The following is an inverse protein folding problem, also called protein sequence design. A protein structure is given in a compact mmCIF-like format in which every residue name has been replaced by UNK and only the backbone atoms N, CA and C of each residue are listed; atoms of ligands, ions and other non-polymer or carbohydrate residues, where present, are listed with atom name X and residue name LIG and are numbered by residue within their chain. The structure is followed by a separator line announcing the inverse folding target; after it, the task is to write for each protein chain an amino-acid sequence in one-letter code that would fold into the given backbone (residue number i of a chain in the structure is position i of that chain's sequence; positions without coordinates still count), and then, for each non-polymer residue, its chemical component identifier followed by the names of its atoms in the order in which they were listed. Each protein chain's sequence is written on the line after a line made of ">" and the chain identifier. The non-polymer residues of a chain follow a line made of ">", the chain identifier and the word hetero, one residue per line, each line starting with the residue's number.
data_IF_110385985920
#
_entry.id   IF_110385985920
#
_cell.length_a   1.000
_cell.length_b   1.000
_cell.length_c   1.000
_cell.angle_alpha   90.00
_cell.angle_beta   90.00
_cell.angle_gamma   90.00
#
_symmetry.space_group_name_H-M   'P 1'
#
loop_
_entity.id
_entity.type
_entity.pdbx_description
1 polymer ?
#
# COMPACT_ATOMS: atom_id res chain seq x y z
N UNK A 1 -11.94 -86.80 -43.33
CA UNK A 1 -11.94 -85.68 -42.28
C UNK A 1 -11.15 -84.42 -42.47
N UNK A 2 -12.62 -83.44 -42.45
CA UNK A 2 -12.48 -82.30 -42.68
C UNK A 2 -13.04 -81.53 -41.84
N UNK A 3 -12.90 -80.52 -41.40
CA UNK A 3 -13.17 -79.98 -40.12
C UNK A 3 -14.26 -78.69 -40.02
N UNK A 4 -15.17 -78.62 -39.93
CA UNK A 4 -16.57 -77.57 -39.86
C UNK A 4 -16.02 -76.59 -38.88
N UNK A 5 -15.91 -75.58 -39.75
CA UNK A 5 -15.47 -74.12 -38.68
C UNK A 5 -17.43 -73.48 -38.58
N UNK A 6 -16.74 -73.36 -37.18
CA UNK A 6 -18.04 -72.49 -36.24
C UNK A 6 -17.95 -71.26 -36.35
N UNK A 7 -17.96 -70.65 -37.30
CA UNK A 7 -18.10 -69.16 -37.00
C UNK A 7 -18.80 -68.52 -35.34
N UNK A 8 -18.15 -68.21 -34.82
CA UNK A 8 -18.80 -67.21 -33.67
C UNK A 8 -19.03 -66.42 -33.36
N UNK A 9 -20.25 -65.56 -33.81
CA UNK A 9 -20.77 -63.80 -33.80
C UNK A 9 -20.92 -63.49 -32.76
N UNK A 10 -19.80 -62.67 -31.97
CA UNK A 10 -20.07 -61.55 -30.56
C UNK A 10 -21.01 -60.60 -30.90
N UNK A 11 -21.90 -60.82 -30.25
CA UNK A 11 -23.17 -59.66 -30.29
C UNK A 11 -22.66 -58.16 -29.94
N UNK A 12 -22.09 -57.09 -30.60
CA UNK A 12 -21.56 -55.88 -30.47
C UNK A 12 -22.82 -55.06 -29.44
N UNK A 13 -22.98 -55.15 -27.99
CA UNK A 13 -24.03 -54.33 -26.92
C UNK A 13 -23.72 -52.71 -28.35
N UNK A 14 -25.11 -52.56 -28.27
CA UNK A 14 -25.45 -51.43 -28.79
C UNK A 14 -25.20 -50.23 -28.20
N UNK A 15 -24.88 -49.06 -28.65
CA UNK A 15 -24.40 -47.90 -27.48
C UNK A 15 -25.60 -46.96 -27.08
N UNK A 16 -25.75 -46.93 -26.20
CA UNK A 16 -26.90 -46.14 -25.71
C UNK A 16 -27.02 -44.79 -25.94
N UNK A 17 -27.63 -44.29 -27.00
CA UNK A 17 -27.72 -42.78 -27.31
C UNK A 17 -28.16 -42.12 -25.91
N UNK A 18 -27.34 -40.92 -25.35
CA UNK A 18 -28.14 -39.96 -24.59
C UNK A 18 -29.33 -39.51 -24.69
N UNK A 19 -30.29 -39.46 -23.55
CA UNK A 19 -31.66 -38.86 -23.95
C UNK A 19 -31.85 -37.00 -24.04
N UNK A 20 -32.62 -36.81 -24.60
CA UNK A 20 -32.61 -35.80 -24.62
C UNK A 20 -32.93 -34.90 -23.39
N UNK A 21 -33.92 -35.61 -21.78
CA UNK A 21 -33.79 -34.94 -21.14
C UNK A 21 -32.53 -35.36 -20.19
N UNK A 22 -31.39 -35.88 -20.51
CA UNK A 22 -30.54 -36.10 -19.54
C UNK A 22 -29.26 -35.36 -20.16
N UNK A 23 -28.76 -34.63 -21.26
CA UNK A 23 -28.61 -33.48 -22.12
C UNK A 23 -28.99 -32.39 -20.78
N UNK A 24 -29.85 -32.16 -21.38
CA UNK A 24 -30.80 -30.63 -20.56
C UNK A 24 -30.19 -30.79 -19.09
N UNK A 25 -30.49 -31.87 -18.75
CA UNK A 25 -30.25 -31.65 -16.90
C UNK A 25 -28.03 -31.40 -16.91
N UNK A 26 -27.72 -32.08 -17.77
CA UNK A 26 -26.31 -32.06 -17.48
C UNK A 26 -26.06 -30.80 -17.94
N UNK A 27 -26.49 -30.03 -19.16
CA UNK A 27 -26.42 -28.26 -19.22
C UNK A 27 -27.09 -27.77 -18.32
N UNK A 28 -27.88 -28.03 -17.84
CA UNK A 28 -28.56 -27.26 -16.25
C UNK A 28 -27.50 -27.30 -15.26
N UNK A 29 -26.75 -28.86 -14.74
CA UNK A 29 -25.59 -28.81 -13.87
C UNK A 29 -24.63 -28.05 -14.17
N UNK A 30 -24.15 -27.82 -15.49
CA UNK A 30 -23.06 -26.93 -16.12
C UNK A 30 -23.19 -25.90 -15.48
N UNK A 31 -24.13 -25.39 -16.07
CA UNK A 31 -24.51 -23.42 -15.37
C UNK A 31 -25.08 -23.26 -14.38
N UNK A 32 -25.44 -24.15 -13.27
CA UNK A 32 -25.18 -23.92 -11.98
C UNK A 32 -23.67 -23.70 -11.68
N UNK A 33 -22.66 -24.86 -11.87
CA UNK A 33 -21.44 -25.10 -11.52
C UNK A 33 -20.93 -23.80 -12.18
N UNK A 34 -20.94 -23.63 -13.36
CA UNK A 34 -20.25 -22.17 -13.81
C UNK A 34 -20.89 -20.53 -12.94
N UNK A 35 -21.76 -20.63 -12.80
CA UNK A 35 -22.06 -19.61 -12.04
C UNK A 35 -21.75 -19.49 -10.50
N UNK A 36 -21.35 -20.39 -9.67
CA UNK A 36 -21.18 -21.11 -8.38
C UNK A 36 -19.56 -20.45 -8.16
N UNK A 37 -18.95 -20.92 -9.46
CA UNK A 37 -17.74 -20.86 -9.38
C UNK A 37 -16.70 -19.19 -9.41
N UNK A 38 -17.72 -18.26 -10.17
CA UNK A 38 -17.35 -16.90 -10.62
C UNK A 38 -16.92 -16.27 -9.38
N UNK A 39 -17.49 -16.69 -7.83
CA UNK A 39 -17.83 -15.38 -6.98
C UNK A 39 -16.72 -15.46 -6.16
N UNK A 40 -15.63 -16.06 -6.01
CA UNK A 40 -14.46 -16.05 -5.34
C UNK A 40 -13.39 -15.61 -5.62
N UNK A 41 -13.12 -14.87 -6.97
CA UNK A 41 -12.03 -14.73 -7.39
C UNK A 41 -11.58 -13.08 -6.73
N UNK A 42 -12.26 -12.02 -6.46
CA UNK A 42 -11.92 -10.93 -5.99
C UNK A 42 -11.38 -10.93 -4.83
N UNK A 43 -11.84 -11.45 -3.66
CA UNK A 43 -11.74 -11.35 -2.65
C UNK A 43 -9.76 -11.79 -2.69
N UNK A 44 -9.24 -12.38 -3.40
CA UNK A 44 -8.21 -12.85 -3.74
C UNK A 44 -7.16 -12.41 -4.26
N UNK A 45 -7.40 -11.55 -5.01
CA UNK A 45 -6.81 -10.86 -5.85
C UNK A 45 -6.69 -9.10 -5.17
N UNK A 46 -8.02 -8.97 -4.64
CA UNK A 46 -7.60 -8.07 -3.37
C UNK A 46 -6.48 -7.77 -1.92
N UNK A 47 -6.25 -8.89 -1.62
CA UNK A 47 -5.65 -9.40 -0.71
C UNK A 47 -4.51 -8.84 -1.22
N UNK A 48 -4.14 -9.83 -2.45
CA UNK A 48 -2.15 -9.20 -3.38
C UNK A 48 -2.08 -7.61 -3.08
N UNK A 49 -2.97 -7.32 -3.79
CA UNK A 49 -3.18 -5.84 -3.46
C UNK A 49 -2.65 -5.26 -2.32
N UNK A 50 -3.25 -5.50 -1.26
CA UNK A 50 -3.42 -5.05 0.00
C UNK A 50 -1.60 -5.22 0.35
N UNK A 51 -1.45 -6.64 0.42
CA UNK A 51 -0.07 -7.01 0.29
C UNK A 51 0.92 -6.21 0.12
N UNK A 52 0.95 -6.07 -1.72
CA UNK A 52 1.59 -5.52 -2.59
C UNK A 52 2.01 -3.66 -1.71
N UNK A 53 0.84 -3.34 -1.54
CA UNK A 53 0.37 -1.71 -0.94
C UNK A 53 1.40 -2.10 0.25
N UNK A 54 1.65 -2.89 1.03
CA UNK A 54 1.82 -2.80 2.54
C UNK A 54 3.56 -3.03 2.65
N UNK A 55 3.97 -3.55 1.20
CA UNK A 55 5.75 -4.26 1.14
C UNK A 55 6.11 -2.88 0.24
N UNK A 56 5.23 -2.22 -0.55
CA UNK A 56 5.85 -1.22 -1.19
C UNK A 56 5.59 0.07 0.15
N UNK A 57 5.05 0.35 0.99
CA UNK A 57 5.72 1.74 1.75
C UNK A 57 6.47 1.50 2.86
N UNK A 58 6.53 -0.32 3.11
CA UNK A 58 7.62 -0.44 3.82
C UNK A 58 8.94 -0.62 3.13
N UNK A 59 9.27 -0.59 2.10
CA UNK A 59 10.16 -0.95 0.78
C UNK A 59 10.93 0.37 0.67
N UNK A 60 9.54 1.88 0.68
CA UNK A 60 9.86 2.82 0.60
C UNK A 60 10.69 3.38 1.88
N UNK A 61 10.15 3.15 2.86
CA UNK A 61 10.81 3.69 4.29
C UNK A 61 12.49 2.66 4.46
N UNK A 62 12.53 1.64 4.21
CA UNK A 62 13.92 0.59 4.36
C UNK A 62 14.75 1.23 3.60
N UNK A 63 14.48 2.01 2.26
CA UNK A 63 14.87 2.72 0.54
C UNK A 63 15.47 3.95 1.41
N UNK A 64 14.73 4.61 1.96
CA UNK A 64 14.89 6.08 2.60
C UNK A 64 16.04 6.29 3.58
N UNK A 65 15.58 5.05 4.65
CA UNK A 65 16.38 4.95 5.36
C UNK A 65 17.96 4.03 5.21
N UNK A 66 18.25 3.22 4.03
CA UNK A 66 19.25 3.25 3.82
C UNK A 66 20.00 4.58 2.77
N UNK A 67 19.30 4.77 2.02
CA UNK A 67 19.54 6.20 1.60
C UNK A 67 20.63 6.98 2.21
N UNK A 68 20.02 7.20 3.44
CA UNK A 68 20.32 8.27 4.62
C UNK A 68 21.79 7.57 4.70
N UNK A 69 21.94 6.38 5.47
CA UNK A 69 23.20 5.88 5.76
C UNK A 69 24.24 6.08 4.57
N UNK A 70 23.88 5.64 3.47
CA UNK A 70 24.99 5.20 2.14
C UNK A 70 25.23 6.41 1.82
N UNK A 71 24.75 7.94 1.58
CA UNK A 71 24.80 8.56 1.10
C UNK A 71 25.66 9.80 2.16
N UNK A 72 24.99 9.11 3.20
CA UNK A 72 25.57 10.09 5.03
C UNK A 72 24.61 11.67 4.75
N UNK A 73 23.70 11.63 4.87
CA UNK A 73 22.61 12.71 3.96
C UNK A 73 21.12 11.96 5.13
N UNK A 74 20.42 13.22 5.46
CA UNK A 74 19.44 13.01 5.99
C UNK A 74 18.36 12.79 5.22
N UNK A 75 17.40 11.94 4.85
CA UNK A 75 16.48 11.50 3.87
C UNK A 75 15.62 11.58 4.85
N UNK A 76 14.24 12.90 3.80
CA UNK A 76 12.66 13.08 4.86
C UNK A 76 11.94 11.86 3.79
N UNK A 77 11.16 11.47 4.66
CA UNK A 77 10.03 10.62 4.42
C UNK A 77 8.43 11.74 4.51
N UNK A 78 8.00 11.94 3.71
CA UNK A 78 6.50 12.75 3.79
C UNK A 78 5.39 11.64 3.44
N UNK A 79 4.81 12.12 4.41
CA UNK A 79 3.16 11.45 3.80
C UNK A 79 2.13 12.46 3.81
N UNK A 80 1.88 12.23 2.63
CA UNK A 80 0.89 13.29 2.19
C UNK A 80 -0.48 13.46 1.68
N UNK A 81 -1.82 14.03 1.32
CA UNK A 81 -2.94 13.59 1.18
C UNK A 81 -2.83 13.81 0.07
N UNK A 82 -3.66 13.18 -0.82
CA UNK A 82 -4.52 13.05 -2.14
C UNK A 82 -5.63 13.20 -2.36
N UNK A 83 -6.27 12.80 -3.30
CA UNK A 83 -7.77 12.46 -3.78
C UNK A 83 -7.42 11.14 -4.40
N UNK A 84 -8.90 10.63 -3.82
CA UNK A 84 -9.21 9.19 -4.23
C UNK A 84 -9.69 9.27 -6.06
N UNK A 85 -9.93 8.65 -6.24
CA UNK A 85 -11.01 8.16 -7.60
C UNK A 85 -11.97 9.02 -7.67
N UNK A 86 -12.72 9.41 -6.45
CA UNK A 86 -14.31 10.23 -6.16
C UNK A 86 -13.62 11.49 -5.65
N UNK A 87 -12.47 12.07 -5.57
CA UNK A 87 -11.94 13.56 -5.33
C UNK A 87 -11.97 14.32 -4.32
N UNK A 88 -12.17 12.92 -3.00
CA UNK A 88 -12.02 12.89 -1.75
C UNK A 88 -10.88 12.97 -0.71
N UNK A 89 -10.42 13.75 -0.27
CA UNK A 89 -9.05 14.15 0.03
C UNK A 89 -8.68 13.04 1.03
N UNK A 90 -7.96 12.23 0.88
CA UNK A 90 -7.43 11.38 1.78
C UNK A 90 -6.27 10.96 2.20
N UNK A 91 -5.44 10.21 2.90
CA UNK A 91 -4.19 9.81 3.02
C UNK A 91 -3.42 9.00 2.18
N UNK A 92 -2.81 9.00 1.29
CA UNK A 92 -2.67 7.99 0.06
C UNK A 92 -1.10 8.29 -0.40
N UNK A 93 -0.80 8.87 -0.10
CA UNK A 93 0.82 9.40 -0.51
C UNK A 93 1.99 9.33 0.30
N UNK A 94 2.91 8.65 -0.22
CA UNK A 94 4.31 8.45 -0.01
C UNK A 94 5.62 9.45 -0.53
N UNK A 95 6.35 10.72 -0.03
CA UNK A 95 7.50 10.85 -1.14
C UNK A 95 8.47 10.82 -0.25
N UNK A 96 9.85 10.86 -0.95
CA UNK A 96 10.68 11.00 -0.42
C UNK A 96 11.40 11.56 -0.93
N UNK A 97 12.50 12.83 -0.02
CA UNK A 97 13.19 13.75 -0.08
C UNK A 97 14.76 13.89 0.26
N UNK A 98 15.11 15.00 0.32
CA UNK A 98 16.79 15.44 1.60
C UNK A 98 16.21 16.59 1.72
N UNK A 99 16.56 16.93 2.90
CA UNK A 99 16.77 18.11 3.83
C UNK A 99 17.71 18.69 2.95
N UNK A 100 17.64 19.72 2.36
CA UNK A 100 18.49 20.63 1.58
C UNK A 100 18.55 22.06 2.67
N UNK A 101 19.91 22.42 2.95
CA UNK A 101 20.49 23.86 3.80
C UNK A 101 20.56 24.58 2.39
N UNK A 102 20.08 25.67 1.75
CA UNK A 102 20.34 26.68 0.99
C UNK A 102 20.99 27.71 1.87
N UNK A 103 22.48 27.49 1.70
CA UNK A 103 23.48 28.28 2.40
C UNK A 103 24.01 29.22 1.79
N UNK A 104 23.70 29.42 0.06
CA UNK A 104 24.34 30.23 -0.99
C UNK A 104 23.01 31.08 -0.99
N UNK A 105 23.88 32.58 -0.31
CA UNK A 105 23.00 34.02 -0.78
C UNK A 105 22.70 33.90 -2.16
N UNK A 106 23.31 33.55 -3.11
CA UNK A 106 23.03 33.68 -4.81
C UNK A 106 21.98 32.69 -5.06
N UNK A 107 21.41 31.70 -4.51
CA UNK A 107 20.53 30.97 -4.50
C UNK A 107 19.39 31.08 -4.56
N UNK A 108 18.80 30.71 -5.99
CA UNK A 108 17.37 30.71 -6.02
C UNK A 108 16.42 30.35 -4.41
N UNK A 109 15.61 31.13 -3.47
CA UNK A 109 15.26 30.11 -2.56
C UNK A 109 15.88 30.07 -1.28
N UNK A 110 17.05 31.19 -1.09
CA UNK A 110 17.64 31.41 -0.27
C UNK A 110 16.99 32.73 0.24
N UNK A 111 16.33 32.02 1.39
CA UNK A 111 16.09 33.42 2.95
C UNK A 111 17.56 33.22 3.63
N UNK A 112 17.48 34.52 4.00
CA UNK A 112 17.98 35.22 4.88
C UNK A 112 18.17 34.78 5.91
N UNK A 113 19.18 33.97 6.67
CA UNK A 113 18.93 33.38 8.06
C UNK A 113 18.80 34.15 9.38
N UNK A 114 17.70 34.41 9.32
CA UNK A 114 17.22 35.22 10.91
C UNK A 114 17.51 34.39 11.97
N UNK A 115 17.83 34.87 13.06
CA UNK A 115 18.03 33.55 14.27
C UNK A 115 16.83 33.20 14.44
N UNK A 116 16.51 31.71 14.59
CA UNK A 116 15.44 31.23 15.12
C UNK A 116 14.14 31.36 14.03
N UNK A 117 14.39 31.54 12.58
CA UNK A 117 13.62 31.39 11.41
C UNK A 117 14.06 29.99 10.63
N UNK A 118 15.18 29.65 10.75
CA UNK A 118 15.68 28.52 9.47
C UNK A 118 14.85 27.11 9.20
N UNK A 119 14.14 27.38 8.32
CA UNK A 119 13.36 26.20 7.47
C UNK A 119 14.22 25.69 6.53
N UNK A 120 14.59 24.71 6.53
CA UNK A 120 15.45 23.74 5.57
C UNK A 120 14.60 23.05 4.28
N UNK A 121 14.92 23.21 3.37
CA UNK A 121 14.03 23.07 1.91
C UNK A 121 13.99 21.61 1.80
N UNK A 122 12.61 21.30 1.40
CA UNK A 122 12.92 19.98 1.33
C UNK A 122 12.80 19.53 -0.44
N UNK A 123 14.04 18.75 -0.46
CA UNK A 123 14.32 18.60 -2.06
C UNK A 123 13.62 16.77 -2.84
N UNK A 124 12.49 16.81 -3.26
CA UNK A 124 11.90 15.77 -3.52
C UNK A 124 13.21 14.85 -4.79
N UNK A 125 13.41 13.62 -4.34
CA UNK A 125 14.06 12.50 -4.73
C UNK A 125 13.13 12.13 -5.83
N UNK A 126 12.32 11.89 -5.70
CA UNK A 126 11.05 11.22 -6.22
C UNK A 126 9.54 11.78 -7.00
N UNK A 127 8.69 11.82 -7.64
CA UNK A 127 7.28 11.95 -7.66
C UNK A 127 6.42 11.65 -6.29
N UNK A 128 5.42 12.34 -5.77
CA UNK A 128 4.68 11.21 -4.50
C UNK A 128 4.55 9.82 -5.29
N UNK A 129 4.25 9.02 -4.07
CA UNK A 129 3.83 7.78 -4.74
C UNK A 129 2.72 7.26 -4.16
N UNK A 130 1.75 7.04 -4.49
CA UNK A 130 0.12 6.82 -4.50
C UNK A 130 0.22 5.53 -3.94
N UNK A 131 -0.49 5.35 -3.05
CA UNK A 131 -1.00 3.65 -2.46
C UNK A 131 -2.14 3.36 -3.91
N UNK A 132 -2.37 1.97 -3.74
CA UNK A 132 -3.41 1.14 -4.93
C UNK A 132 -4.61 1.79 -4.41
N UNK A 133 -5.54 1.88 -5.43
CA UNK A 133 -6.80 2.11 -5.62
C UNK A 133 -7.99 1.20 -4.03
N UNK A 134 -8.95 2.39 -3.35
CA UNK A 134 -8.94 1.46 -2.44
C UNK A 134 -8.34 1.42 -0.95
N UNK A 135 -7.03 1.86 -1.11
CA UNK A 135 -6.20 1.45 0.28
C UNK A 135 -5.90 3.36 0.23
N UNK A 136 -5.69 3.56 1.77
CA UNK A 136 -5.61 4.76 2.80
C UNK A 136 -5.07 4.66 3.89
N UNK A 137 -4.04 5.57 4.18
CA UNK A 137 -3.80 5.73 6.11
C UNK A 137 -5.01 6.35 6.97
N UNK A 138 -5.22 5.43 7.51
CA UNK A 138 -6.28 5.73 8.68
C UNK A 138 -5.80 7.35 9.47
N UNK A 139 -6.67 8.67 9.30
CA UNK A 139 -6.16 9.39 9.67
C UNK A 139 -6.31 9.65 11.40
N UNK A 140 -6.85 8.71 12.24
CA UNK A 140 -6.97 8.62 13.57
C UNK A 140 -5.58 8.78 14.61
N UNK A 141 -5.88 9.65 15.02
CA UNK A 141 -4.45 9.76 16.02
C UNK A 141 -4.36 8.30 17.06
N UNK A 142 -5.79 8.00 17.30
CA UNK A 142 -5.45 6.71 18.07
C UNK A 142 -4.34 5.60 17.14
N UNK A 143 -5.03 5.57 16.04
CA UNK A 143 -4.80 4.12 14.85
C UNK A 143 -3.10 4.96 14.20
N UNK A 144 -3.01 5.83 13.91
CA UNK A 144 -1.91 6.65 12.87
C UNK A 144 -1.20 7.66 13.81
N UNK A 145 -0.21 7.42 14.92
CA UNK A 145 0.33 8.18 15.83
C UNK A 145 1.22 9.19 14.87
N UNK A 146 1.56 8.55 13.61
CA UNK A 146 2.38 9.43 12.67
C UNK A 146 1.74 10.24 12.00
N UNK A 147 0.30 10.35 11.99
CA UNK A 147 0.25 11.24 11.31
C UNK A 147 -0.52 12.24 11.92
N UNK A 148 -0.43 11.90 13.42
CA UNK A 148 -1.14 12.98 15.13
C UNK A 148 -0.59 13.90 14.54
N UNK A 149 -0.92 15.28 14.97
CA UNK A 149 -0.34 16.28 14.66
C UNK A 149 0.71 16.99 16.24
N UNK A 150 1.07 15.57 17.02
CA UNK A 150 1.39 15.73 18.02
C UNK A 150 3.46 16.52 18.21
N UNK A 151 3.39 16.81 18.91
CA UNK A 151 5.00 17.06 18.85
C UNK A 151 6.27 15.81 18.62
N UNK A 152 6.72 15.79 17.14
CA UNK A 152 7.15 14.87 16.79
C UNK A 152 7.35 14.99 15.23
N UNK A 153 6.53 14.20 14.16
CA UNK A 153 6.78 14.76 13.33
C UNK A 153 6.68 15.92 12.51
N UNK A 154 6.99 16.23 11.65
CA UNK A 154 6.76 17.94 10.81
C UNK A 154 5.48 17.76 10.09
N UNK A 155 4.91 19.12 10.06
CA UNK A 155 4.14 18.65 9.16
C UNK A 155 3.70 20.43 8.51
N UNK A 156 2.89 20.36 7.31
CA UNK A 156 2.75 21.59 6.68
C UNK A 156 2.24 21.36 5.51
N UNK A 157 1.85 22.31 4.95
CA UNK A 157 1.45 22.31 3.21
C UNK A 157 2.38 22.40 2.26
N UNK A 158 2.01 21.54 1.55
CA UNK A 158 2.77 21.47 0.20
C UNK A 158 2.37 21.87 -1.30
N UNK A 159 2.89 22.52 -1.72
CA UNK A 159 1.71 22.16 -3.91
C UNK A 159 2.29 21.19 -4.33
N UNK A 160 2.00 20.15 -4.83
CA UNK A 160 2.35 19.35 -5.78
C UNK A 160 2.50 19.64 -7.02
N UNK A 161 2.55 18.96 -7.89
CA UNK A 161 2.92 19.23 -9.62
C UNK A 161 2.03 19.29 -9.86
N UNK A 162 0.72 19.79 -9.82
CA UNK A 162 -0.82 20.09 -10.26
C UNK A 162 -0.60 21.49 -9.49
N UNK A 163 0.07 22.05 -8.87
CA UNK A 163 -0.31 23.55 -8.05
C UNK A 163 -1.17 23.34 -6.79
N UNK A 164 -2.03 22.31 -6.24
CA UNK A 164 -2.89 21.81 -5.42
C UNK A 164 -1.93 22.10 -4.18
N UNK A 165 -2.71 22.45 -3.16
CA UNK A 165 -2.35 22.22 -1.84
C UNK A 165 -2.43 20.92 -1.15
N UNK A 166 -1.46 20.55 -0.55
CA UNK A 166 -1.53 19.14 0.24
C UNK A 166 -0.92 19.37 1.41
N UNK A 167 -2.06 18.96 2.33
CA UNK A 167 -1.10 18.63 3.87
C UNK A 167 -0.51 17.20 3.87
N UNK A 168 0.73 17.87 4.88
CA UNK A 168 2.08 16.42 4.91
C UNK A 168 2.07 16.58 6.43
N UNK A 169 2.55 15.32 6.49
CA UNK A 169 3.84 14.81 7.64
C UNK A 169 4.29 14.34 7.27
N UNK A 170 5.63 14.68 8.15
CA UNK A 170 7.34 14.26 7.50
C UNK A 170 7.94 14.20 8.76
N UNK A 171 8.91 13.36 8.32
CA UNK A 171 9.78 12.31 9.66
C UNK A 171 11.58 12.09 8.52
N UNK A 172 12.42 12.51 9.23
CA UNK A 172 13.55 12.03 8.67
C UNK A 172 14.40 11.19 9.50
N UNK A 173 14.90 9.98 8.48
CA UNK A 173 15.86 9.28 8.81
C UNK A 173 17.26 9.64 8.60
N UNK A 174 18.40 9.64 9.84
CA UNK A 174 19.27 10.19 9.82
C UNK A 174 20.56 9.36 9.28
N UNK A 175 21.69 9.89 8.89
CA UNK A 175 22.68 9.03 8.38
C UNK A 175 22.85 7.62 9.75
N UNK A 176 23.13 8.03 11.04
CA UNK A 176 23.45 7.17 12.56
C UNK A 176 22.53 6.21 12.37
N UNK A 177 21.47 6.14 11.71
CA UNK A 177 20.85 5.07 11.80
C UNK A 177 19.68 5.18 12.62
N UNK A 178 19.02 6.74 12.99
CA UNK A 178 18.18 6.75 13.75
C UNK A 178 17.13 8.05 12.70
N UNK A 179 16.10 8.12 13.52
CA UNK A 179 15.47 9.37 12.55
C UNK A 179 14.86 10.43 13.91
N UNK A 180 15.06 11.42 13.10
CA UNK A 180 14.07 13.06 14.02
C UNK A 180 12.95 12.32 14.87
N UNK A 181 12.01 11.30 14.95
CA UNK A 181 11.18 11.37 15.63
C UNK A 181 11.76 10.79 17.52
N UNK A 182 10.30 11.13 18.14
CA UNK A 182 10.77 11.12 19.35
C UNK A 182 10.88 10.05 20.10
N UNK A 183 11.86 9.71 20.62
CA UNK A 183 12.10 8.16 21.36
C UNK A 183 10.92 7.73 22.12
N UNK A 184 10.52 8.08 22.71
CA UNK A 184 9.61 8.00 24.10
C UNK A 184 8.35 7.60 24.08
N UNK A 185 7.94 7.88 22.51
CA UNK A 185 6.61 7.44 21.76
C UNK A 185 6.60 5.55 20.71
N UNK A 186 5.74 5.70 20.38
CA UNK A 186 5.56 4.33 19.71
C UNK A 186 4.78 5.20 18.20
N UNK A 187 5.93 4.67 17.77
CA UNK A 187 5.36 5.78 16.12
C UNK A 187 4.71 4.36 14.93
N UNK A 188 3.47 4.74 14.66
CA UNK A 188 2.59 3.97 14.09
C UNK A 188 1.98 4.35 13.17
N UNK A 189 1.88 3.75 11.72
CA UNK A 189 1.22 4.29 10.77
C UNK A 189 0.44 3.09 9.71
N UNK A 190 -0.86 3.37 10.20
CA UNK A 190 -2.22 2.41 9.91
C UNK A 190 -2.91 2.49 8.60
N UNK A 191 -2.84 1.36 8.10
CA UNK A 191 -3.22 1.25 6.26
C UNK A 191 -4.65 0.26 6.50
N UNK A 192 -5.34 0.98 5.56
CA UNK A 192 -6.72 0.07 5.49
C UNK A 192 -7.19 0.28 4.57
N UNK A 193 -8.43 -0.74 4.23
CA UNK A 193 -9.25 -0.51 2.74
C UNK A 193 -10.34 0.69 3.26
N UNK A 194 -10.40 2.05 2.18
CA UNK A 194 -10.85 2.78 2.40
C UNK A 194 -12.52 2.57 2.63
N UNK A 195 -13.34 1.76 1.94
CA UNK A 195 -14.74 1.61 2.08
C UNK A 195 -15.28 0.88 3.89
N UNK A 196 -14.06 0.51 4.47
CA UNK A 196 -14.09 -0.24 5.72
C UNK A 196 -13.85 0.72 6.82
N UNK A 197 -13.10 1.72 6.23
CA UNK A 197 -12.78 2.91 7.34
C UNK A 197 -13.97 3.28 8.46
N UNK A 198 -13.89 3.30 9.64
CA UNK A 198 -14.33 4.08 10.43
C UNK A 198 -13.53 4.86 11.72
N UNK A 199 -13.61 5.91 12.23
CA UNK A 199 -12.71 6.88 12.75
C UNK A 199 -12.50 6.35 14.25
N UNK A 200 -13.72 5.16 14.71
CA UNK A 200 -13.56 4.93 16.19
C UNK A 200 -12.53 3.58 16.09
N UNK A 201 -12.87 2.66 15.17
CA UNK A 201 -12.63 1.69 15.00
C UNK A 201 -11.98 0.88 13.88
N UNK A 202 -10.44 0.05 13.73
CA UNK A 202 -9.85 -0.84 12.95
C UNK A 202 -10.90 -1.52 12.27
N UNK A 203 -10.74 -1.85 10.78
CA UNK A 203 -11.79 -2.94 10.62
C UNK A 203 -10.21 -4.26 10.07
N UNK A 204 -11.37 -5.53 10.02
CA UNK A 204 -10.58 -6.65 10.10
C UNK A 204 -9.26 -6.69 9.41
N UNK A 205 -9.56 -6.38 8.40
CA UNK A 205 -8.03 -6.39 7.27
C UNK A 205 -7.50 -5.04 7.18
N UNK A 206 -6.62 -5.05 8.57
CA UNK A 206 -6.01 -3.46 8.83
C UNK A 206 -4.17 -4.06 8.47
N UNK A 207 -3.22 -3.27 8.62
CA UNK A 207 -1.86 -3.32 8.71
C UNK A 207 -1.57 -1.83 9.52
N UNK A 208 -0.57 -2.10 10.17
CA UNK A 208 0.21 -1.18 11.19
C UNK A 208 1.36 -1.08 10.77
N UNK A 209 2.62 -0.06 10.29
CA UNK A 209 3.50 -0.29 10.13
C UNK A 209 4.30 0.66 11.82
N UNK A 210 5.42 0.12 12.23
CA UNK A 210 5.51 0.53 13.63
C UNK A 210 6.75 1.45 13.25
N UNK A 211 7.50 2.01 13.66
CA UNK A 211 8.73 2.90 13.14
C UNK A 211 9.31 2.74 14.31
N UNK A 212 10.58 2.49 14.54
CA UNK A 212 11.12 2.16 16.03
C UNK A 212 12.04 3.55 16.07
N UNK A 213 12.30 4.77 16.49
CA UNK A 213 12.64 5.96 16.79
C UNK A 213 14.25 6.07 16.59
N UNK A 214 14.63 4.76 17.59
CA UNK A 214 15.90 4.21 18.20
C UNK A 214 17.11 3.66 17.07
N UNK A 215 16.33 3.03 16.51
CA UNK A 215 16.93 1.71 15.53
C UNK A 215 16.46 2.01 13.89
N UNK A 216 15.58 3.28 13.42
CA UNK A 216 14.91 3.76 12.86
C UNK A 216 14.15 2.62 11.88
N UNK A 217 14.29 1.30 12.49
CA UNK A 217 13.46 0.21 11.81
C UNK A 217 12.05 0.07 11.59
N UNK A 218 11.78 -0.38 10.31
CA UNK A 218 9.81 -0.61 10.27
C UNK A 218 9.68 -2.04 10.57
N UNK A 219 8.55 -2.11 11.39
CA UNK A 219 7.58 -3.23 11.97
C UNK A 219 6.51 -3.57 11.19
N UNK A 220 6.05 -4.66 10.21
CA UNK A 220 4.59 -4.48 10.00
C UNK A 220 4.13 -5.45 11.03
N UNK A 221 2.31 -5.15 11.75
CA UNK A 221 1.82 -6.10 12.10
C UNK A 221 0.34 -5.88 11.86
N UNK A 222 -0.06 -7.19 11.47
CA UNK A 222 -1.27 -7.55 10.68
C UNK A 222 -2.34 -8.38 11.41
N UNK A 223 -3.15 -8.35 10.87
CA UNK A 223 -4.51 -8.81 11.78
C UNK A 223 -5.13 -9.44 10.57
#
# INVERSE_FOLDING_TARGET
>A
MQMTNYTRTIPIPRPHAFTLIEILLVVTIMGIMLTAAGGLSSNVADSMNFREAIQQVKGQMESARQTAITTNRSVTVRIVQGENEFGEVVWNGVQLGFTESISDPDAAGYKTPVAGSYDPGFKAIDAIDRLPSGFVFHDSSTFSTLLSWRSGPNSGVMLDASGVQRQYVSFAFLPEGRCTLPTAEKWMLTMARQEKLNAETLPPDYAAIQIDPSTARCRIYRR
#
